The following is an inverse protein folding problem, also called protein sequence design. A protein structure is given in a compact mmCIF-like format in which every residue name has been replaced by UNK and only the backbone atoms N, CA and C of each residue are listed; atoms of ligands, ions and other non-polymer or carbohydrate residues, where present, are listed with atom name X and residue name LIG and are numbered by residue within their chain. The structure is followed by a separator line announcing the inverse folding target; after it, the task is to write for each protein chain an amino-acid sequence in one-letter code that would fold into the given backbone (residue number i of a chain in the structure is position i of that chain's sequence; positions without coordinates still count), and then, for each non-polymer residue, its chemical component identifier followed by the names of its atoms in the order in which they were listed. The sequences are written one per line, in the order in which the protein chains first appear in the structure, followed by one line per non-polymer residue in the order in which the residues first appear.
data_IF_536710248452
#
_entry.id   IF_536710248452
#
_cell.length_a   1.000
_cell.length_b   1.000
_cell.length_c   1.000
_cell.angle_alpha   90.00
_cell.angle_beta   90.00
_cell.angle_gamma   90.00
#
_symmetry.space_group_name_H-M   'P 1'
#
loop_
_entity.id
_entity.type
_entity.pdbx_description
1 polymer ?
#
# COMPACT_ATOMS: atom_id res chain seq x y z
N UNK A 1 13.67 -24.80 29.61
CA UNK A 1 12.65 -24.58 28.50
C UNK A 1 13.18 -24.56 26.90
N UNK A 2 12.67 -25.62 25.89
CA UNK A 2 12.68 -24.48 24.68
C UNK A 2 11.31 -24.64 24.43
N UNK A 3 11.33 -22.97 23.83
CA UNK A 3 9.69 -22.90 22.80
C UNK A 3 9.77 -23.44 21.62
N UNK A 4 8.81 -23.93 20.77
CA UNK A 4 8.82 -23.78 19.34
C UNK A 4 8.75 -22.73 18.81
N UNK A 5 9.46 -22.99 17.50
CA UNK A 5 10.13 -21.57 16.67
C UNK A 5 8.84 -21.30 15.24
N UNK A 6 8.62 -20.50 15.19
CA UNK A 6 7.74 -19.60 14.65
C UNK A 6 8.52 -19.24 13.02
N UNK A 7 7.99 -18.89 11.93
CA UNK A 7 8.50 -17.67 10.79
C UNK A 7 8.92 -16.76 11.27
N UNK A 8 10.05 -15.72 10.55
CA UNK A 8 10.05 -14.59 10.88
C UNK A 8 8.53 -13.10 10.95
N UNK A 9 7.49 -13.56 10.05
CA UNK A 9 6.51 -12.78 9.49
C UNK A 9 5.18 -12.94 10.86
N UNK A 10 5.05 -14.21 11.62
CA UNK A 10 4.45 -14.41 12.57
C UNK A 10 4.94 -14.28 13.98
N UNK A 11 6.39 -14.38 14.09
CA UNK A 11 7.06 -13.63 15.24
C UNK A 11 6.69 -11.98 15.15
N UNK A 12 6.56 -11.33 14.19
CA UNK A 12 6.59 -9.58 13.95
C UNK A 12 5.41 -9.34 14.44
N UNK A 13 4.48 -10.48 14.00
CA UNK A 13 3.08 -10.18 14.68
C UNK A 13 2.93 -10.04 15.97
N UNK A 14 3.49 -11.00 16.43
CA UNK A 14 3.89 -11.63 18.17
C UNK A 14 4.55 -10.16 18.55
N UNK A 15 5.55 -9.89 18.21
CA UNK A 15 6.59 -8.88 18.51
C UNK A 15 5.67 -7.68 19.00
N UNK A 16 4.62 -7.35 17.68
CA UNK A 16 3.95 -5.98 17.59
C UNK A 16 2.64 -6.24 18.03
N UNK A 17 2.59 -6.86 18.98
CA UNK A 17 1.19 -7.27 19.55
C UNK A 17 0.49 -7.52 19.43
N UNK A 18 -0.09 -7.30 17.62
CA UNK A 18 -1.52 -7.63 17.15
C UNK A 18 -1.93 -8.80 18.13
N UNK A 19 -3.14 -8.61 18.22
CA UNK A 19 -4.40 -9.67 19.29
C UNK A 19 -5.21 -9.61 19.04
N UNK A 20 -6.27 -8.75 17.93
CA UNK A 20 -7.50 -8.48 17.84
C UNK A 20 -7.93 -8.51 16.45
N UNK A 21 -9.11 -9.20 15.79
CA UNK A 21 -9.65 -9.05 14.96
C UNK A 21 -9.29 -7.69 14.21
N UNK A 22 -9.21 -7.44 12.87
CA UNK A 22 -8.69 -6.05 12.62
C UNK A 22 -7.48 -5.14 12.89
N UNK A 23 -6.94 -5.58 13.99
CA UNK A 23 -5.77 -4.90 14.06
C UNK A 23 -4.42 -5.40 12.67
N UNK A 24 -4.38 -3.82 12.22
CA UNK A 24 -3.08 -4.08 11.11
C UNK A 24 -1.63 -3.58 11.04
N UNK A 25 -0.72 -4.24 10.86
CA UNK A 25 0.53 -3.44 10.84
C UNK A 25 1.09 -3.50 9.07
N UNK A 26 1.98 -2.45 8.84
CA UNK A 26 2.20 -2.12 7.89
C UNK A 26 4.05 -2.04 7.84
N UNK A 27 5.15 -3.21 7.48
CA UNK A 27 5.86 -2.90 7.10
C UNK A 27 6.56 -2.03 5.53
N UNK A 28 7.02 -1.17 5.96
CA UNK A 28 7.11 -0.39 4.91
C UNK A 28 9.17 -0.88 4.63
N UNK A 29 9.39 -1.06 3.15
CA UNK A 29 10.65 -1.96 3.21
C UNK A 29 10.86 -2.10 1.70
N UNK A 30 11.88 -2.46 0.97
CA UNK A 30 12.12 -2.98 -0.74
C UNK A 30 11.19 -3.73 -1.38
N UNK A 31 10.15 -3.97 -0.58
CA UNK A 31 9.10 -4.82 -0.68
C UNK A 31 8.02 -4.29 0.61
N UNK A 32 6.80 -4.32 0.41
CA UNK A 32 6.30 -3.63 1.80
C UNK A 32 4.61 -4.65 1.97
N UNK A 33 4.91 -4.70 3.19
CA UNK A 33 4.04 -5.93 3.63
C UNK A 33 2.97 -5.61 4.93
N UNK A 34 1.86 -6.28 4.37
CA UNK A 34 0.64 -6.01 5.69
C UNK A 34 0.41 -6.98 5.88
N UNK A 35 -0.03 -6.57 7.68
CA UNK A 35 0.06 -7.72 8.65
C UNK A 35 -1.16 -7.24 8.79
N UNK A 36 -2.08 -8.81 9.47
CA UNK A 36 -3.53 -8.56 10.03
C UNK A 36 -3.82 -9.72 10.60
N UNK A 37 -5.07 -9.33 11.84
CA UNK A 37 -5.22 -10.25 12.38
C UNK A 37 -6.65 -10.82 11.76
N UNK A 38 -7.38 -11.80 11.58
CA UNK A 38 -8.93 -11.65 11.50
C UNK A 38 -9.65 -13.52 12.40
N UNK A 39 -10.15 -13.52 12.24
CA UNK A 39 -11.21 -14.74 13.39
C UNK A 39 -12.02 -15.45 12.03
N UNK A 40 -12.17 -14.56 10.99
CA UNK A 40 -12.96 -15.13 9.61
C UNK A 40 -11.59 -15.68 8.50
N UNK A 41 -11.24 -16.56 8.00
CA UNK A 41 -10.07 -16.73 7.20
C UNK A 41 -11.09 -16.98 6.22
N UNK A 42 -10.79 -16.19 5.13
CA UNK A 42 -10.82 -16.40 3.86
C UNK A 42 -10.02 -16.45 2.75
N UNK A 43 -9.24 -17.39 2.60
CA UNK A 43 -8.52 -17.59 1.50
C UNK A 43 -8.71 -17.61 0.40
N UNK A 44 -7.89 -16.66 -0.25
CA UNK A 44 -8.30 -16.41 -1.84
C UNK A 44 -6.95 -16.34 -2.57
N UNK A 45 -6.80 -16.19 -4.14
CA UNK A 45 -5.75 -16.32 -4.63
C UNK A 45 -4.84 -15.38 -4.54
N UNK A 46 -4.78 -14.32 -3.90
CA UNK A 46 -4.72 -12.85 -3.32
C UNK A 46 -4.13 -13.00 -1.67
N UNK A 47 -3.06 -12.90 -1.54
CA UNK A 47 -2.32 -13.03 -0.01
C UNK A 47 -2.25 -14.15 0.68
N UNK A 48 -1.61 -14.97 1.90
CA UNK A 48 -1.58 -15.73 2.76
C UNK A 48 -2.15 -15.34 3.92
N UNK A 49 -3.03 -16.65 3.97
CA UNK A 49 -3.62 -17.14 5.60
C UNK A 49 -2.47 -17.92 6.23
N UNK A 50 -2.59 -17.66 7.25
CA UNK A 50 -1.56 -18.79 8.61
C UNK A 50 -1.97 -18.31 9.38
N UNK A 51 -2.04 -19.56 9.93
CA UNK A 51 -2.50 -19.73 11.74
C UNK A 51 -1.68 -18.35 12.74
N UNK A 52 -2.41 -17.62 13.88
CA UNK A 52 -1.93 -16.90 14.57
C UNK A 52 -0.89 -17.93 15.66
N UNK A 53 0.35 -17.34 15.43
CA UNK A 53 1.41 -17.61 16.13
C UNK A 53 1.12 -17.47 18.00
N UNK A 54 0.31 -16.55 18.37
CA UNK A 54 0.16 -16.28 19.56
C UNK A 54 -1.17 -16.72 20.20
N UNK A 55 -2.63 -16.58 18.93
CA UNK A 55 -3.94 -17.12 19.72
C UNK A 55 -4.46 -18.00 19.30
N UNK A 56 -4.25 -18.96 19.05
CA UNK A 56 -5.21 -20.33 18.24
C UNK A 56 -6.12 -20.13 17.77
N UNK A 57 -6.94 -19.03 18.32
CA UNK A 57 -8.55 -18.60 17.75
C UNK A 57 -8.43 -18.33 16.45
N UNK A 58 -7.80 -17.62 16.42
CA UNK A 58 -7.31 -16.67 14.97
C UNK A 58 -6.68 -16.87 14.21
N UNK A 59 -6.28 -16.29 12.90
CA UNK A 59 -5.71 -16.21 11.55
C UNK A 59 -4.37 -14.92 11.87
N UNK A 60 -3.66 -15.19 10.73
CA UNK A 60 -2.70 -14.10 10.80
C UNK A 60 -2.88 -14.14 8.82
N UNK A 61 -3.34 -12.49 8.48
CA UNK A 61 -3.68 -12.17 7.27
C UNK A 61 -2.07 -11.45 7.07
N UNK A 62 -1.70 -12.06 5.46
CA UNK A 62 -0.58 -11.30 4.97
C UNK A 62 -0.49 -11.00 3.57
N UNK A 63 -0.89 -9.65 3.15
CA UNK A 63 -0.57 -8.87 1.79
C UNK A 63 1.35 -8.91 1.22
N UNK A 64 1.50 -8.88 0.25
CA UNK A 64 3.33 -8.61 0.05
C UNK A 64 2.65 -7.58 -1.44
N UNK A 65 3.42 -6.65 -1.41
CA UNK A 65 3.70 -5.74 -2.24
C UNK A 65 4.88 -5.66 -2.79
N UNK A 66 5.25 -5.86 -4.28
CA UNK A 66 6.54 -5.92 -4.80
C UNK A 66 7.32 -4.38 -4.47
N UNK A 67 6.22 -3.21 -5.46
CA UNK A 67 6.86 -1.95 -5.81
C UNK A 67 7.17 -1.09 -4.25
N UNK A 68 7.38 -1.70 -3.45
CA UNK A 68 7.43 -0.79 -1.74
C UNK A 68 8.71 0.72 -2.19
N UNK A 69 9.56 0.73 -0.77
CA UNK A 69 10.60 1.99 -1.54
C UNK A 69 11.54 2.25 -2.43
N UNK A 70 11.76 1.20 -3.17
CA UNK A 70 12.51 1.30 -4.46
C UNK A 70 11.46 2.50 -5.33
N UNK A 71 10.26 2.47 -5.22
CA UNK A 71 9.30 2.74 -5.86
C UNK A 71 9.19 4.27 -5.28
N UNK A 72 8.96 4.76 -4.19
CA UNK A 72 8.89 5.25 -3.65
C UNK A 72 9.98 6.18 -3.50
N UNK A 73 11.20 5.92 -3.88
CA UNK A 73 12.75 6.81 -3.91
C UNK A 73 12.78 6.96 -5.50
N UNK A 74 12.03 6.40 -6.45
CA UNK A 74 12.34 6.71 -8.06
C UNK A 74 11.59 8.16 -8.13
N UNK A 75 9.99 8.05 -7.45
CA UNK A 75 9.12 9.49 -7.24
C UNK A 75 9.88 10.38 -6.67
N UNK A 76 10.84 10.08 -5.50
CA UNK A 76 11.38 11.28 -4.78
C UNK A 76 12.42 11.65 -5.77
N UNK A 77 13.27 10.90 -6.29
CA UNK A 77 14.30 11.31 -7.77
C UNK A 77 13.80 12.08 -8.78
N UNK A 78 12.23 11.68 -8.95
CA UNK A 78 11.90 12.63 -10.64
C UNK A 78 11.28 13.62 -10.07
N UNK A 79 10.68 14.09 -8.98
CA UNK A 79 9.59 14.99 -8.85
C UNK A 79 10.03 15.83 -7.22
N UNK A 80 10.63 15.07 -6.66
CA UNK A 80 10.86 16.37 -4.80
C UNK A 80 12.56 16.35 -5.06
N UNK A 81 13.26 16.83 -6.24
CA UNK A 81 14.62 17.05 -5.72
C UNK A 81 15.54 15.76 -5.32
N UNK A 82 15.21 14.79 -5.27
CA UNK A 82 16.20 13.51 -4.30
C UNK A 82 16.08 14.02 -2.75
N UNK A 83 14.89 14.42 -2.73
CA UNK A 83 14.98 14.72 -0.61
C UNK A 83 13.74 14.29 -0.36
N UNK A 84 14.10 13.40 0.79
CA UNK A 84 13.06 13.21 1.05
C UNK A 84 12.62 14.58 2.11
N UNK A 85 12.54 15.71 1.97
CA UNK A 85 12.27 16.44 2.92
C UNK A 85 11.14 17.50 1.87
N UNK A 86 12.11 17.70 0.81
CA UNK A 86 11.01 17.90 -0.46
C UNK A 86 9.91 17.45 -0.61
N UNK A 87 10.12 15.86 -0.68
CA UNK A 87 8.59 14.76 -1.05
C UNK A 87 7.42 15.18 0.44
N UNK A 88 8.49 15.44 1.51
CA UNK A 88 6.95 15.56 2.59
C UNK A 88 6.75 16.99 2.70
N UNK A 89 7.15 17.63 2.25
CA UNK A 89 6.68 19.46 2.08
C UNK A 89 5.50 19.02 1.29
N UNK A 90 5.86 18.25 -0.18
CA UNK A 90 4.96 18.12 -1.08
C UNK A 90 3.36 17.55 -0.88
N UNK A 91 3.84 16.65 0.05
CA UNK A 91 2.84 15.75 0.39
C UNK A 91 2.16 16.58 1.61
N UNK A 92 2.36 17.22 2.54
CA UNK A 92 1.67 18.11 3.52
C UNK A 92 0.79 19.36 2.57
N UNK A 93 1.38 19.76 0.94
CA UNK A 93 0.91 20.90 1.34
C UNK A 93 -0.40 20.38 -0.15
N UNK A 94 -0.51 18.88 -0.58
CA UNK A 94 -1.37 18.40 -1.08
C UNK A 94 -2.49 18.72 -0.48
N UNK A 95 -3.82 18.88 -1.38
CA UNK A 95 -5.15 18.50 -0.39
C UNK A 95 -5.80 17.02 -0.48
N UNK A 96 -6.11 16.46 0.44
CA UNK A 96 -6.86 15.04 0.33
C UNK A 96 -7.34 14.51 -0.64
N UNK A 97 -7.31 13.22 -1.43
CA UNK A 97 -7.78 12.80 -2.63
C UNK A 97 -6.62 14.11 -3.46
N UNK A 98 -6.02 14.31 -3.69
CA UNK A 98 -4.91 14.79 -4.73
C UNK A 98 -5.74 15.24 -5.66
N UNK A 99 -6.83 16.30 -5.43
CA UNK A 99 -7.94 16.93 -6.56
C UNK A 99 -8.11 15.96 -7.91
N UNK A 100 -8.67 14.68 -7.09
CA UNK A 100 -9.10 13.34 -8.26
C UNK A 100 -7.98 12.96 -8.77
N UNK A 101 -6.56 13.36 -8.92
CA UNK A 101 -5.46 12.40 -9.24
C UNK A 101 -5.19 11.31 -9.18
N UNK A 102 -5.25 10.31 -9.61
CA UNK A 102 -4.86 8.43 -9.29
C UNK A 102 -3.44 8.15 -9.87
N UNK A 103 -2.84 7.61 -8.81
CA UNK A 103 -1.27 6.91 -9.61
C UNK A 103 -1.13 5.48 -8.96
N UNK A 104 -0.77 4.82 -10.08
CA UNK A 104 -0.35 3.54 -9.74
C UNK A 104 0.81 3.20 -10.47
N UNK A 105 2.14 2.84 -9.26
CA UNK A 105 3.62 2.93 -10.10
C UNK A 105 4.16 1.41 -9.58
N UNK A 106 4.08 0.84 -10.59
CA UNK A 106 4.95 -0.58 -10.93
C UNK A 106 6.04 0.32 -11.44
N UNK A 107 7.28 -0.12 -10.92
CA UNK A 107 8.59 -0.44 -11.26
C UNK A 107 8.91 -1.22 -11.61
N UNK A 108 8.59 -2.70 -11.17
CA UNK A 108 8.77 -4.17 -11.65
C UNK A 108 7.19 -4.37 -11.36
N UNK A 109 7.33 -6.03 -11.69
CA UNK A 109 5.90 -6.42 -12.02
C UNK A 109 5.68 -6.80 -10.43
N UNK A 110 4.25 -6.25 -10.11
CA UNK A 110 3.30 -6.62 -8.98
C UNK A 110 3.12 -7.64 -8.60
N UNK A 111 2.86 -8.31 -7.40
CA UNK A 111 2.76 -9.38 -6.87
C UNK A 111 0.61 -9.33 -6.69
N UNK A 112 0.44 -8.07 -6.02
CA UNK A 112 -0.85 -7.73 -6.09
C UNK A 112 -1.43 -6.85 -6.03
N UNK A 113 -2.17 -6.91 -6.59
CA UNK A 113 -2.42 -7.62 -8.24
C UNK A 113 -1.21 -8.16 -8.93
N UNK A 114 -1.39 -9.11 -9.45
CA UNK A 114 -0.39 -8.96 -10.62
C UNK A 114 -0.49 -8.24 -11.92
N UNK A 115 0.37 -7.02 -11.79
CA UNK A 115 -0.05 -6.47 -12.58
C UNK A 115 1.39 -6.23 -13.31
N UNK A 116 1.78 -5.78 -15.04
CA UNK A 116 2.75 -5.47 -15.29
C UNK A 116 3.94 -4.17 -15.20
N UNK A 117 5.08 -4.50 -15.11
CA UNK A 117 5.64 -2.92 -15.22
C UNK A 117 5.23 -1.52 -16.06
N UNK A 118 4.86 -0.16 -15.22
CA UNK A 118 3.90 0.69 -15.92
C UNK A 118 3.59 1.69 -14.79
N UNK A 119 3.33 3.21 -15.33
CA UNK A 119 2.94 4.08 -14.45
C UNK A 119 1.38 4.70 -15.17
N UNK A 120 0.57 4.59 -13.83
CA UNK A 120 -1.00 4.48 -14.87
C UNK A 120 -1.59 5.91 -13.99
N UNK A 121 -1.93 6.80 -14.58
CA UNK A 121 -2.61 8.07 -13.88
C UNK A 121 -3.18 8.21 -14.64
N UNK A 122 -4.18 8.49 -13.61
CA UNK A 122 -5.71 8.93 -14.09
C UNK A 122 -6.19 10.03 -13.14
N UNK A 123 -7.11 10.86 -13.96
CA UNK A 123 -8.09 12.01 -13.25
C UNK A 123 -9.47 11.80 -13.47
N UNK A 124 -10.02 12.02 -12.02
CA UNK A 124 -11.30 11.45 -11.75
C UNK A 124 -12.23 12.18 -11.87
N UNK A 125 -12.80 12.91 -12.59
CA UNK A 125 -13.64 14.33 -12.67
C UNK A 125 -15.30 13.18 -11.49
N UNK A 126 -15.54 13.83 -10.38
CA UNK A 126 -17.07 13.71 -9.66
C UNK A 126 -17.96 14.29 -10.76
N UNK A 127 -18.74 14.40 -11.59
CA UNK A 127 -19.50 14.80 -12.00
C UNK A 127 -21.22 15.24 -11.62
N UNK A 128 -20.79 14.80 -10.33
CA UNK A 128 -22.15 15.23 -9.87
C UNK A 128 -21.68 14.78 -8.23
N UNK A 129 -22.64 15.59 -7.16
CA UNK A 129 -22.77 15.53 -5.97
C UNK A 129 -23.78 14.02 -5.19
N UNK A 130 -23.41 13.24 -4.86
CA UNK A 130 -24.98 12.65 -4.52
C UNK A 130 -24.34 10.91 -4.42
N UNK A 131 -25.18 10.42 -3.82
CA UNK A 131 -25.34 8.68 -4.28
C UNK A 131 -25.66 7.77 -5.54
N UNK A 132 -25.59 8.95 -6.37
CA UNK A 132 -25.59 8.28 -7.92
C UNK A 132 -24.43 9.15 -8.66
N UNK A 133 -23.30 9.65 -8.04
CA UNK A 133 -22.43 10.62 -8.76
C UNK A 133 -21.65 9.48 -9.94
N UNK A 134 -21.95 9.84 -11.07
CA UNK A 134 -21.21 9.56 -12.65
C UNK A 134 -19.69 9.77 -12.47
N UNK A 135 -18.81 9.23 -12.20
CA UNK A 135 -17.40 8.94 -11.71
C UNK A 135 -16.86 9.08 -13.46
N UNK A 136 -15.89 9.81 -14.13
CA UNK A 136 -15.54 9.91 -15.20
C UNK A 136 -14.00 10.34 -15.08
N UNK A 137 -12.84 8.78 -15.72
CA UNK A 137 -12.19 9.00 -15.84
C UNK A 137 -11.28 9.40 -16.77
N UNK A 138 -9.90 9.84 -17.04
CA UNK A 138 -9.08 10.23 -18.05
C UNK A 138 -8.06 9.94 -17.84
N UNK A 139 -6.85 9.32 -18.45
CA UNK A 139 -5.86 8.82 -18.46
C UNK A 139 -5.00 9.64 -18.84
N UNK A 140 -3.79 9.79 -18.35
CA UNK A 140 -2.81 10.93 -18.41
C UNK A 140 -1.76 9.93 -18.63
N UNK A 141 -0.71 10.50 -19.57
CA UNK A 141 0.66 9.93 -19.42
C UNK A 141 1.70 10.41 -18.77
N UNK A 142 1.71 11.56 -18.29
CA UNK A 142 1.92 12.33 -16.99
C UNK A 142 1.38 13.30 -16.30
N UNK A 143 2.09 13.79 -15.12
CA UNK A 143 1.42 14.37 -14.20
C UNK A 143 2.27 16.08 -14.23
N UNK A 144 1.58 17.13 -13.48
CA UNK A 144 2.24 18.50 -13.99
C UNK A 144 3.23 18.48 -12.50
N UNK A 145 4.26 18.89 -12.77
CA UNK A 145 5.14 18.50 -10.92
C UNK A 145 5.11 19.82 -10.34
N UNK A 146 4.68 20.90 -10.62
CA UNK A 146 4.39 21.99 -9.33
C UNK A 146 2.88 21.94 -8.66
N UNK A 147 2.61 20.99 -9.41
CA UNK A 147 0.85 20.96 -9.29
C UNK A 147 0.36 19.98 -8.47
N UNK A 148 1.06 18.89 -8.62
CA UNK A 148 1.00 17.17 -8.31
C UNK A 148 2.07 16.85 -7.60
N UNK A 149 1.64 16.46 -6.77
CA UNK A 149 2.72 14.82 -5.88
C UNK A 149 1.98 13.89 -5.94
N UNK A 150 2.69 12.99 -6.63
CA UNK A 150 1.80 11.56 -6.21
C UNK A 150 1.99 11.03 -5.04
N UNK A 151 1.23 10.63 -4.46
CA UNK A 151 1.77 10.01 -3.08
C UNK A 151 1.63 8.45 -3.76
N UNK A 152 2.73 8.10 -3.41
CA UNK A 152 3.04 6.19 -3.54
C UNK A 152 2.93 6.03 -2.14
N UNK A 153 1.71 5.18 -1.89
CA UNK A 153 1.12 4.87 -0.84
C UNK A 153 2.02 2.92 -1.01
#
# INVERSE_FOLDING_TARGET
LVVQWSGDNPNSLAGLTLSNPGDLAISLGTSDTVFGVTDVPEPSLDGNILPNPVDPSTYMVMLCYKNGSLTREDIRDRYAEKSWDVFNNLLEQTDPLNGGKLGFYYKEHEILPPLPVGFHRYIVDTLTSGPLAETKERQKDEFDPPSEFPPVV
#
